data_IF_764511812374
#
_entry.id   IF_764511812374
#
_cell.length_a   1.000
_cell.length_b   1.000
_cell.length_c   1.000
_cell.angle_alpha   90.00
_cell.angle_beta   90.00
_cell.angle_gamma   90.00
#
_symmetry.space_group_name_H-M   'P 1'
#
loop_
_entity.id
_entity.type
_entity.pdbx_description
1 polymer ?
#
# COMPACT_ATOMS: atom_id res chain seq x y z
N UNK A 1 34.74 4.45 24.13
CA UNK A 1 35.94 3.39 23.45
C UNK A 1 35.22 2.86 22.12
N UNK A 2 35.80 4.02 20.77
CA UNK A 2 34.78 3.63 19.89
C UNK A 2 35.67 2.40 18.97
N UNK A 3 35.01 1.18 18.89
CA UNK A 3 35.68 0.00 18.26
C UNK A 3 36.29 0.65 16.89
N UNK A 4 37.53 0.43 16.39
CA UNK A 4 37.91 0.67 15.37
C UNK A 4 38.08 -0.69 14.91
N UNK A 5 38.22 -1.03 13.34
CA UNK A 5 37.81 -2.15 12.36
C UNK A 5 39.13 -2.98 12.57
N UNK A 6 39.39 -4.06 12.40
CA UNK A 6 41.25 -4.31 11.99
C UNK A 6 41.77 -3.82 10.65
N UNK A 7 40.75 -3.07 10.29
CA UNK A 7 40.95 -2.38 8.78
C UNK A 7 41.24 -0.48 9.27
N UNK A 8 40.94 -0.44 10.64
CA UNK A 8 41.24 1.16 10.82
C UNK A 8 40.23 2.13 10.33
N UNK A 9 38.61 1.29 10.42
CA UNK A 9 37.89 2.43 9.60
C UNK A 9 37.02 2.61 11.18
N UNK A 10 35.79 3.45 11.84
CA UNK A 10 35.40 3.50 12.33
C UNK A 10 33.84 2.76 12.24
N UNK A 11 34.05 1.59 13.54
CA UNK A 11 33.07 0.74 13.47
C UNK A 11 31.59 1.19 13.42
N UNK A 12 30.90 0.85 11.97
CA UNK A 12 29.37 1.81 12.43
C UNK A 12 28.69 0.66 13.45
N UNK A 13 28.60 1.71 14.21
CA UNK A 13 27.54 1.31 15.74
C UNK A 13 26.40 0.46 15.19
N UNK A 14 25.90 -1.18 16.09
CA UNK A 14 24.51 -1.14 15.55
C UNK A 14 23.79 -0.36 15.38
N UNK A 15 23.30 0.82 15.83
CA UNK A 15 22.67 1.30 15.56
C UNK A 15 22.39 2.20 14.21
N UNK A 16 23.36 2.29 13.22
CA UNK A 16 23.98 3.15 12.09
C UNK A 16 23.04 1.74 11.29
N UNK A 17 23.61 0.65 11.35
CA UNK A 17 23.47 -0.73 10.53
C UNK A 17 21.85 -0.65 10.48
N UNK A 18 20.82 -0.31 11.66
CA UNK A 18 19.39 -0.72 11.83
C UNK A 18 18.78 0.59 11.21
N UNK A 19 19.00 1.49 11.15
CA UNK A 19 18.64 2.98 10.38
C UNK A 19 18.56 3.34 9.07
N UNK A 20 19.76 2.44 8.17
CA UNK A 20 19.97 2.27 7.05
C UNK A 20 18.77 1.92 5.94
N UNK A 21 18.35 0.95 6.34
CA UNK A 21 17.15 0.36 5.07
C UNK A 21 15.96 0.90 5.68
N UNK A 22 15.75 1.38 6.97
CA UNK A 22 14.41 1.75 7.52
C UNK A 22 14.40 3.42 6.41
N UNK A 23 15.07 4.15 6.49
CA UNK A 23 15.43 5.59 5.91
C UNK A 23 14.97 5.49 4.23
N UNK A 24 15.24 4.27 3.86
CA UNK A 24 15.04 4.03 2.27
C UNK A 24 13.34 3.78 2.19
N UNK A 25 12.81 3.66 3.08
CA UNK A 25 11.39 2.78 3.05
C UNK A 25 10.70 4.64 2.84
N UNK A 26 11.12 5.32 3.88
CA UNK A 26 10.50 6.99 4.14
C UNK A 26 10.01 7.71 2.89
N UNK A 27 10.09 7.62 1.82
CA UNK A 27 9.89 8.09 0.45
C UNK A 27 8.83 7.19 0.02
N UNK A 28 8.60 6.09 -0.02
CA UNK A 28 7.29 5.34 -0.24
C UNK A 28 6.36 5.50 0.97
N UNK A 29 6.48 5.83 2.14
CA UNK A 29 5.60 5.76 2.95
C UNK A 29 4.93 7.59 2.92
N UNK A 30 5.93 8.33 2.59
CA UNK A 30 5.36 9.60 2.82
C UNK A 30 4.80 9.70 1.07
N UNK A 31 4.39 8.68 -0.11
CA UNK A 31 3.73 8.36 -0.79
C UNK A 31 2.05 8.57 -0.45
N UNK A 32 1.89 7.08 0.34
CA UNK A 32 0.89 6.88 0.82
C UNK A 32 0.48 8.24 1.93
N UNK A 33 1.05 8.63 2.68
CA UNK A 33 0.60 9.74 3.75
C UNK A 33 0.10 10.69 2.89
N UNK A 34 0.41 11.23 1.30
CA UNK A 34 -0.22 11.97 0.59
C UNK A 34 -1.44 11.43 0.29
N UNK A 35 -1.72 10.58 0.47
CA UNK A 35 -3.08 10.20 0.03
C UNK A 35 -3.72 9.91 0.93
N UNK A 36 -3.78 9.78 2.29
CA UNK A 36 -4.39 10.12 2.99
C UNK A 36 -4.67 11.36 3.48
N UNK A 37 -3.29 12.89 3.39
CA UNK A 37 -4.46 13.65 3.53
C UNK A 37 -4.99 14.13 2.44
N UNK A 38 -4.58 14.33 1.42
CA UNK A 38 -5.55 14.86 0.36
C UNK A 38 -7.22 13.77 0.09
N UNK A 39 -7.01 12.38 0.73
CA UNK A 39 -8.19 11.51 0.36
C UNK A 39 -9.25 12.09 2.03
N UNK A 40 -8.45 12.42 3.14
CA UNK A 40 -9.41 12.41 4.12
C UNK A 40 -9.77 14.15 3.58
N UNK A 41 -9.19 15.14 3.15
CA UNK A 41 -10.02 16.28 2.91
C UNK A 41 -10.73 16.30 1.83
N UNK A 42 -10.50 15.52 1.12
CA UNK A 42 -12.03 15.35 0.08
C UNK A 42 -12.82 14.74 0.31
N UNK A 43 -12.83 13.71 1.40
CA UNK A 43 -13.57 13.44 2.02
C UNK A 43 -14.35 14.34 3.07
N UNK A 44 -14.26 15.18 3.31
CA UNK A 44 -14.55 16.60 4.33
C UNK A 44 -15.21 17.44 3.43
N UNK A 45 -14.71 17.44 2.36
CA UNK A 45 -14.81 18.12 1.27
C UNK A 45 -16.77 17.63 0.76
N UNK A 46 -17.01 16.12 0.87
CA UNK A 46 -18.03 15.31 0.64
C UNK A 46 -19.36 15.62 1.08
N UNK A 47 -19.00 15.88 2.74
CA UNK A 47 -19.82 16.21 3.70
C UNK A 47 -20.14 17.54 3.79
N UNK A 48 -18.96 18.50 2.71
CA UNK A 48 -19.26 20.06 2.66
C UNK A 48 -18.95 21.10 3.48
N UNK A 49 -17.78 20.03 4.39
CA UNK A 49 -16.48 21.35 4.61
C UNK A 49 -15.98 21.82 3.76
N UNK A 50 -15.26 23.02 4.16
CA UNK A 50 -14.68 23.40 2.71
C UNK A 50 -13.18 23.07 3.18
N UNK A 51 -12.82 22.36 2.21
CA UNK A 51 -11.30 21.56 1.93
C UNK A 51 -10.74 22.40 0.79
N UNK A 52 -10.48 23.92 0.85
CA UNK A 52 -10.10 24.44 -0.36
C UNK A 52 -9.46 24.02 -1.51
N UNK A 53 -8.57 23.39 -1.81
CA UNK A 53 -8.04 22.87 -3.68
C UNK A 53 -8.26 21.13 -2.92
N UNK A 54 -8.59 20.56 -2.20
CA UNK A 54 -8.77 19.56 -2.18
C UNK A 54 -10.51 19.39 -2.51
N UNK A 55 -11.05 20.32 -2.76
CA UNK A 55 -12.41 20.29 -2.74
C UNK A 55 -12.50 19.28 -4.01
N UNK A 56 -11.99 19.06 -5.50
CA UNK A 56 -11.85 19.28 -6.99
C UNK A 56 -11.61 17.61 -6.74
N UNK A 57 -10.67 16.90 -5.37
CA UNK A 57 -10.48 15.22 -5.55
C UNK A 57 -11.24 14.96 -4.68
N UNK A 58 -13.27 15.46 -4.62
CA UNK A 58 -14.10 14.72 -3.77
C UNK A 58 -14.18 13.43 -4.10
N UNK A 59 -14.22 13.58 -5.51
CA UNK A 59 -14.75 12.20 -6.03
C UNK A 59 -14.01 11.03 -5.89
N UNK A 60 -12.30 11.51 -5.89
CA UNK A 60 -11.35 10.74 -5.55
C UNK A 60 -11.14 10.03 -4.11
N UNK A 61 -11.43 10.79 -3.13
CA UNK A 61 -12.11 10.27 -2.14
C UNK A 61 -11.70 8.76 -1.87
N UNK A 62 -12.40 7.81 -2.05
CA UNK A 62 -12.48 6.32 -2.07
C UNK A 62 -11.02 5.94 -2.56
N UNK A 63 -10.54 6.42 -3.85
CA UNK A 63 -9.84 5.76 -4.91
C UNK A 63 -8.17 6.05 -3.63
N UNK A 64 -8.07 7.34 -3.54
CA UNK A 64 -7.48 8.01 -2.18
C UNK A 64 -6.82 6.94 -1.47
N UNK A 65 -8.01 6.86 -0.21
CA UNK A 65 -8.42 6.59 0.93
C UNK A 65 -7.49 4.16 0.51
N UNK A 66 -8.48 4.00 -0.43
CA UNK A 66 -8.00 2.45 -0.29
C UNK A 66 -6.96 2.24 -1.51
N UNK A 67 -6.91 2.49 -2.48
CA UNK A 67 -5.80 2.49 -3.26
C UNK A 67 -4.72 3.05 -3.07
N UNK A 68 -4.60 4.43 -3.08
CA UNK A 68 -3.53 5.19 -2.50
C UNK A 68 -2.96 4.98 -1.18
N UNK A 69 -3.77 5.20 -0.06
CA UNK A 69 -3.31 4.89 1.34
C UNK A 69 -2.76 3.53 2.03
N UNK A 70 -4.26 2.63 1.87
CA UNK A 70 -3.95 1.35 2.67
C UNK A 70 -3.18 0.41 1.23
N UNK A 71 -3.55 1.12 0.02
CA UNK A 71 -2.25 0.06 -0.94
C UNK A 71 -0.97 -0.11 -1.05
N UNK A 72 -0.67 1.59 -0.87
CA UNK A 72 0.79 1.91 -0.19
C UNK A 72 1.50 0.67 0.75
N UNK A 73 0.24 1.73 1.79
CA UNK A 73 0.76 0.80 3.15
C UNK A 73 0.87 -0.97 3.44
N UNK A 74 0.02 -1.38 3.12
CA UNK A 74 -0.06 -2.85 3.04
C UNK A 74 0.67 -3.71 2.22
N UNK A 75 1.12 -2.81 0.91
CA UNK A 75 2.03 -3.32 0.08
C UNK A 75 3.49 -3.29 0.58
N UNK A 76 4.21 -1.89 1.42
CA UNK A 76 4.80 -2.02 1.67
C UNK A 76 5.28 -2.38 2.90
N UNK A 77 4.64 -2.95 3.70
CA UNK A 77 4.11 -3.90 4.79
C UNK A 77 4.58 -5.21 4.54
N UNK A 78 3.90 -5.92 3.63
CA UNK A 78 4.18 -7.48 2.73
C UNK A 78 5.46 -7.11 2.41
N UNK A 79 6.38 -5.96 1.41
CA UNK A 79 7.62 -6.03 0.92
C UNK A 79 8.71 -6.19 2.14
N UNK A 80 8.19 -5.39 3.26
CA UNK A 80 9.32 -5.77 4.38
C UNK A 80 9.51 -6.96 4.51
N UNK A 81 8.26 -7.49 4.90
CA UNK A 81 7.75 -8.79 5.67
C UNK A 81 8.75 -9.77 4.90
N UNK A 82 8.44 -9.96 3.25
CA UNK A 82 8.75 -10.90 2.31
C UNK A 82 11.17 -10.51 2.54
N UNK A 83 11.18 -9.52 2.07
CA UNK A 83 12.37 -8.77 1.69
C UNK A 83 13.21 -8.76 0.88
N UNK A 84 12.32 -9.13 -0.77
CA UNK A 84 12.76 -9.03 -1.61
C UNK A 84 12.49 -8.10 -2.82
N UNK A 85 13.30 -7.48 -3.61
CA UNK A 85 13.62 -6.12 -4.08
C UNK A 85 12.18 -6.32 -5.01
N UNK A 86 11.96 -7.14 -6.00
CA UNK A 86 10.61 -6.77 -6.32
C UNK A 86 9.24 -6.54 -5.85
N UNK A 87 9.04 -7.07 -4.54
CA UNK A 87 7.61 -6.39 -4.19
C UNK A 87 7.65 -4.90 -3.61
N UNK A 88 9.02 -4.08 -3.50
CA UNK A 88 9.16 -2.71 -3.92
C UNK A 88 8.11 -2.11 -4.46
N UNK A 89 8.13 -2.95 -5.80
CA UNK A 89 7.25 -2.33 -6.72
C UNK A 89 5.95 -1.81 -6.45
N UNK A 90 4.95 -2.96 -5.71
CA UNK A 90 3.51 -2.72 -5.29
C UNK A 90 3.54 -1.44 -4.66
N UNK A 91 4.33 -0.99 -3.93
CA UNK A 91 3.60 0.10 -3.05
C UNK A 91 4.42 1.80 -3.97
N UNK A 92 5.29 1.09 -4.65
CA UNK A 92 5.83 2.08 -5.78
C UNK A 92 4.46 2.70 -6.22
N UNK A 93 4.22 1.33 -7.56
CA UNK A 93 3.17 1.80 -8.32
C UNK A 93 2.06 1.92 -7.81
N UNK A 94 2.00 1.57 -6.45
CA UNK A 94 0.38 2.25 -5.76
C UNK A 94 0.86 4.01 -5.64
N UNK A 95 1.83 4.29 -4.99
CA UNK A 95 2.43 5.55 -4.68
C UNK A 95 2.21 6.65 -5.66
N UNK A 96 3.18 6.12 -6.72
CA UNK A 96 2.88 7.02 -8.09
C UNK A 96 2.00 7.51 -8.89
N UNK A 97 1.06 6.17 -9.01
CA UNK A 97 -0.60 6.10 -9.50
C UNK A 97 -1.12 7.16 -8.46
N UNK A 98 -0.98 7.04 -7.75
CA UNK A 98 -1.77 8.48 -6.63
C UNK A 98 -1.59 9.30 -7.32
N UNK A 99 -0.39 9.87 -7.58
CA UNK A 99 0.26 11.38 -7.89
C UNK A 99 0.02 11.45 -9.28
N UNK A 100 -0.42 10.72 -10.24
CA UNK A 100 -0.95 10.51 -11.26
C UNK A 100 -2.03 10.49 -11.33
N UNK A 101 -3.26 9.59 -10.65
CA UNK A 101 -5.00 10.31 -10.31
C UNK A 101 -4.40 11.27 -9.77
N UNK A 102 -4.03 11.81 -8.81
CA UNK A 102 -4.21 13.36 -8.34
C UNK A 102 -3.89 14.71 -9.60
N UNK A 103 -3.06 14.13 -10.58
CA UNK A 103 -3.02 15.19 -11.61
C UNK A 103 -4.06 14.74 -12.77
N UNK A 104 -4.65 14.42 -12.58
CA UNK A 104 -5.89 13.70 -13.67
C UNK A 104 -5.44 12.96 -14.65
N UNK A 105 -4.35 11.88 -14.45
CA UNK A 105 -3.91 11.26 -15.63
C UNK A 105 -4.96 9.61 -15.36
N UNK A 106 -5.13 9.14 -16.28
CA UNK A 106 -6.19 7.89 -16.38
C UNK A 106 -4.91 7.06 -16.25
N UNK A 107 -3.70 7.01 -16.67
CA UNK A 107 -2.59 5.98 -16.25
C UNK A 107 -1.90 5.68 -14.83
N UNK A 108 -2.69 6.84 -13.90
CA UNK A 108 -2.68 6.18 -12.77
C UNK A 108 -3.08 5.29 -12.12
N UNK A 109 -4.69 4.37 -12.54
CA UNK A 109 -5.11 4.31 -11.84
C UNK A 109 -4.77 2.45 -12.55
N UNK A 110 -4.44 2.35 -13.75
CA UNK A 110 -3.86 1.40 -13.79
C UNK A 110 -2.22 1.39 -13.50
N UNK A 111 -1.74 2.43 -13.14
CA UNK A 111 -0.63 2.01 -12.20
C UNK A 111 -0.84 1.48 -10.85
N UNK A 112 -1.98 2.00 -10.35
CA UNK A 112 -2.20 1.25 -8.86
C UNK A 112 -2.75 -0.18 -9.01
N UNK A 113 -3.76 -0.80 -10.49
CA UNK A 113 -4.07 -1.70 -10.30
C UNK A 113 -2.58 -2.79 -10.69
N UNK A 114 -1.51 -2.39 -11.10
CA UNK A 114 -0.53 -3.13 -11.17
C UNK A 114 0.02 -2.99 -9.97
N UNK A 115 0.25 -2.02 -9.30
CA UNK A 115 0.16 -2.35 -7.69
C UNK A 115 -0.09 -3.37 -7.04
N UNK A 116 -1.19 -3.52 -7.27
CA UNK A 116 -2.32 -4.17 -6.51
C UNK A 116 -1.62 -5.28 -7.08
N UNK A 117 -1.14 -6.29 -8.18
CA UNK A 117 -0.79 -7.36 -9.07
C UNK A 117 -0.17 -8.12 -8.21
N UNK A 118 1.23 -6.41 -7.76
CA UNK A 118 2.72 -7.00 -7.36
C UNK A 118 2.27 -7.34 -5.95
N UNK A 119 0.76 -7.07 -5.13
CA UNK A 119 0.57 -7.53 -4.02
C UNK A 119 0.33 -8.57 -3.86
N UNK A 120 -0.63 -9.02 -4.88
CA UNK A 120 -1.28 -10.19 -4.99
C UNK A 120 -0.40 -11.43 -5.52
N UNK A 121 1.06 -11.02 -6.16
CA UNK A 121 1.78 -12.19 -6.70
C UNK A 121 2.94 -12.26 -4.95
N UNK A 122 3.13 -11.09 -4.74
CA UNK A 122 3.61 -11.20 -3.01
C UNK A 122 3.09 -12.36 -2.42
N UNK A 123 1.39 -11.99 -1.99
CA UNK A 123 0.61 -12.47 -1.15
C UNK A 123 0.71 -14.17 -1.44
N UNK A 124 0.63 -14.74 -2.82
CA UNK A 124 0.49 -15.70 -3.51
C UNK A 124 2.07 -16.74 -2.96
N UNK A 125 2.97 -16.15 -3.19
CA UNK A 125 4.55 -16.55 -2.69
C UNK A 125 4.17 -16.60 -1.45
N UNK A 126 4.23 -16.37 -0.51
CA UNK A 126 3.66 -16.35 0.72
C UNK A 126 3.05 -17.60 0.72
N UNK A 127 1.62 -17.60 0.45
CA UNK A 127 0.69 -18.62 0.66
C UNK A 127 1.48 -20.42 -0.07
N UNK A 128 2.24 -19.93 -0.79
CA UNK A 128 2.77 -21.27 -1.63
C UNK A 128 3.61 -21.50 -0.87
N UNK A 129 4.40 -20.82 0.15
CA UNK A 129 5.45 -21.69 1.11
C UNK A 129 4.77 -21.87 2.62
N UNK A 130 3.74 -21.21 3.22
CA UNK A 130 2.79 -21.58 4.08
C UNK A 130 1.31 -21.31 3.85
N UNK A 131 0.92 -22.52 3.59
CA UNK A 131 -0.78 -23.28 3.27
C UNK A 131 -0.86 -22.83 4.23
N UNK A 132 -1.62 -22.60 5.12
CA UNK A 132 -2.40 -21.75 5.80
C UNK A 132 -3.60 -20.89 5.97
N UNK A 133 -4.75 -21.08 7.38
CA UNK A 133 -6.03 -20.20 6.64
C UNK A 133 -5.56 -18.53 6.77
N UNK A 134 -5.21 -18.15 7.48
CA UNK A 134 -4.92 -16.88 7.15
C UNK A 134 -4.05 -16.63 6.13
N UNK A 135 -3.31 -17.01 5.62
CA UNK A 135 -2.34 -16.55 4.15
C UNK A 135 -3.30 -17.07 3.28
N UNK A 136 -4.44 -18.06 3.25
CA UNK A 136 -5.51 -17.86 1.79
C UNK A 136 -6.38 -16.93 2.54
N UNK A 137 -6.80 -16.06 3.57
CA UNK A 137 -7.63 -15.32 3.53
C UNK A 137 -6.75 -13.73 2.72
N UNK A 138 -5.60 -13.77 3.13
CA UNK A 138 -4.74 -12.97 2.83
C UNK A 138 -4.72 -12.66 1.08
N UNK A 139 -4.55 -13.86 0.60
CA UNK A 139 -4.77 -13.97 -0.51
C UNK A 139 -6.00 -13.34 -1.12
N UNK A 140 -7.09 -13.71 -0.90
CA UNK A 140 -8.02 -13.52 -1.09
C UNK A 140 -8.53 -11.52 -1.30
N UNK A 141 -7.80 -11.25 -0.07
CA UNK A 141 -8.20 -9.73 0.17
C UNK A 141 -7.32 -9.59 -0.97
N UNK A 142 -6.09 -9.51 -1.33
CA UNK A 142 -5.35 -8.79 -2.28
C UNK A 142 -5.96 -9.26 -3.62
N UNK A 143 -6.60 -10.38 -3.93
CA UNK A 143 -7.46 -10.67 -5.34
C UNK A 143 -8.46 -10.02 -5.31
N UNK A 144 -9.50 -9.72 -4.52
CA UNK A 144 -10.18 -8.57 -4.31
C UNK A 144 -9.83 -7.01 -4.49
N UNK A 145 -8.50 -6.97 -3.82
CA UNK A 145 -8.18 -5.50 -4.21
C UNK A 145 -7.96 -5.28 -5.72
N UNK A 146 -7.24 -6.48 -6.84
CA UNK A 146 -6.74 -6.24 -8.18
C UNK A 146 -8.05 -5.86 -8.52
N UNK A 147 -9.46 -7.35 -8.23
CA UNK A 147 -10.80 -6.80 -9.31
C UNK A 147 -10.85 -5.44 -8.97
N UNK A 148 -11.05 -4.81 -7.83
CA UNK A 148 -11.22 -3.82 -7.80
C UNK A 148 -10.48 -2.46 -8.25
N UNK A 149 -9.82 -2.38 -8.53
CA UNK A 149 -8.63 -1.56 -8.53
C UNK A 149 -8.69 -1.85 -10.42
N UNK A 150 -8.38 -3.12 -10.99
CA UNK A 150 -9.00 -3.04 -12.74
C UNK A 150 -9.92 -2.68 -13.10
N UNK A 151 -11.29 -2.94 -12.03
CA UNK A 151 -12.83 -2.64 -12.55
C UNK A 151 -12.57 -0.52 -13.00
N UNK A 152 -12.01 -0.42 -11.53
CA UNK A 152 -12.16 1.25 -11.72
C UNK A 152 -11.24 1.61 -12.85
N UNK A 153 -9.82 1.27 -12.77
CA UNK A 153 -8.93 1.80 -13.98
C UNK A 153 -9.82 1.28 -15.05
N UNK A 154 -10.26 0.48 -15.53
CA UNK A 154 -11.31 0.15 -16.86
C UNK A 154 -12.45 0.92 -17.11
N UNK A 155 -12.60 2.34 -15.82
CA UNK A 155 -14.08 3.04 -15.62
C UNK A 155 -14.94 2.48 -15.00
N UNK A 156 -15.02 2.04 -14.69
CA UNK A 156 -15.98 1.28 -13.63
C UNK A 156 -16.12 2.28 -12.17
N UNK A 157 -17.82 2.57 -11.81
CA UNK A 157 -17.86 3.77 -10.89
C UNK A 157 -17.28 3.27 -9.67
N UNK A 158 -17.37 4.34 -9.13
CA UNK A 158 -16.53 4.11 -7.51
C UNK A 158 -17.47 3.21 -6.77
N UNK A 159 -18.98 3.24 -6.80
CA UNK A 159 -19.55 2.61 -5.88
C UNK A 159 -19.92 1.12 -5.83
N UNK A 160 -19.65 0.67 -7.75
CA UNK A 160 -19.68 -0.78 -8.06
C UNK A 160 -18.04 -1.22 -7.57
N UNK A 161 -17.37 -0.41 -7.45
CA UNK A 161 -15.84 -0.88 -7.01
C UNK A 161 -15.31 -1.29 -5.33
N UNK A 162 -16.36 -0.39 -4.88
CA UNK A 162 -16.51 -0.51 -3.10
C UNK A 162 -16.35 -1.68 -2.76
N UNK A 163 -17.29 -2.55 -2.75
CA UNK A 163 -17.68 -3.66 -2.22
C UNK A 163 -16.29 -5.01 -2.28
N UNK A 164 -15.33 -4.93 -3.63
CA UNK A 164 -14.14 -5.30 -3.66
C UNK A 164 -13.09 -4.84 -2.66
N UNK A 165 -12.97 -3.64 -2.50
CA UNK A 165 -11.78 -2.71 -1.67
C UNK A 165 -12.45 -3.18 -0.29
N UNK A 166 -13.72 -3.10 -0.07
CA UNK A 166 -13.98 -3.32 1.41
C UNK A 166 -13.69 -4.90 1.49
N UNK A 167 -14.00 -5.37 1.04
CA UNK A 167 -13.45 -6.90 0.64
C UNK A 167 -11.83 -7.27 1.44
N UNK A 168 -11.22 -6.26 0.16
CA UNK A 168 -9.65 -6.29 0.44
C UNK A 168 -9.62 -5.88 1.85
N UNK A 169 -10.15 -5.15 2.61
CA UNK A 169 -9.61 -4.67 3.84
C UNK A 169 -10.06 -5.59 4.75
N UNK A 170 -11.32 -6.13 5.06
CA UNK A 170 -12.05 -6.61 6.05
C UNK A 170 -10.74 -8.20 5.92
N UNK A 171 -11.04 -8.84 4.87
CA UNK A 171 -9.97 -9.93 4.36
C UNK A 171 -8.36 -9.96 4.58
N UNK A 172 -8.00 -8.81 4.80
CA UNK A 172 -6.94 -8.73 5.49
C UNK A 172 -6.44 -8.15 6.64
N UNK A 173 -7.45 -7.82 7.37
CA UNK A 173 -7.69 -7.66 8.78
C UNK A 173 -7.79 -8.83 9.20
N UNK A 174 -9.15 -9.98 8.78
CA UNK A 174 -9.23 -11.08 9.37
C UNK A 174 -7.91 -12.28 9.20
N UNK A 175 -7.64 -11.73 7.92
CA UNK A 175 -6.03 -12.77 8.11
C UNK A 175 -5.04 -12.34 8.77
N UNK A 176 -4.42 -11.05 9.32
CA UNK A 176 -3.63 -10.72 10.51
C UNK A 176 -4.25 -11.24 11.99
N UNK A 177 -5.28 -11.00 12.05
CA UNK A 177 -6.10 -11.39 13.16
C UNK A 177 -6.00 -12.88 13.30
N UNK A 178 -6.39 -13.71 12.50
CA UNK A 178 -5.97 -15.14 12.45
C UNK A 178 -4.75 -15.48 12.29
N UNK A 179 -3.68 -15.21 11.85
CA UNK A 179 -2.52 -15.23 12.13
C UNK A 179 -1.83 -15.14 13.80
N UNK A 180 -2.45 -13.94 14.25
CA UNK A 180 -2.19 -13.61 15.70
C UNK A 180 -3.03 -14.65 17.01
N UNK A 181 -3.58 -15.08 16.27
CA UNK A 181 -4.44 -16.17 17.10
C UNK A 181 -3.78 -17.55 17.67
N UNK A 182 -2.43 -17.50 16.35
CA UNK A 182 -1.93 -18.47 16.85
C UNK A 182 -0.81 -18.75 18.19
N UNK A 183 -0.78 -17.54 18.32
CA UNK A 183 -0.04 -17.22 19.78
C UNK A 183 -0.46 -17.47 20.74
#
# INVERSE_FOLDING_TARGET
RSAIDDRGRPGMTGKDKARGPALRRLPLLALGFVALIVGTLAGLARLGWPAGAAASAAALHGPLMICGFFGVVIALERAVAIGRAWTYLGPLFAGVGTLLVLSGSGIGAWLQAAGATVLLAATADVFRRQRALFTFTLLLGALAFVVGCVSWAAGGAVFEVVPWWAGFLVLTIAGERLELSRF
#
